data_IF_175890099396
#
_entry.id   IF_175890099396
#
_cell.length_a   1.000
_cell.length_b   1.000
_cell.length_c   1.000
_cell.angle_alpha   90.00
_cell.angle_beta   90.00
_cell.angle_gamma   90.00
#
_symmetry.space_group_name_H-M   'P 1'
#
loop_
_entity.id
_entity.type
_entity.pdbx_description
1 polymer ?
#
# COMPACT_ATOMS: atom_id res chain seq x y z
N UNK A 1 49.49 -21.63 19.74
CA UNK A 1 48.87 -20.93 20.72
C UNK A 1 48.18 -20.02 20.21
N UNK A 2 48.74 -18.99 19.67
CA UNK A 2 48.46 -17.79 19.34
C UNK A 2 47.09 -18.59 17.93
N UNK A 3 47.40 -19.04 17.22
CA UNK A 3 46.40 -19.42 16.19
C UNK A 3 45.01 -19.68 16.59
N UNK A 4 44.54 -19.98 17.74
CA UNK A 4 42.83 -20.05 18.43
C UNK A 4 42.47 -18.93 18.50
N UNK A 5 43.43 -17.92 18.87
CA UNK A 5 42.61 -16.95 18.95
C UNK A 5 42.04 -16.04 18.27
N UNK A 6 41.71 -16.26 17.28
CA UNK A 6 42.11 -15.91 15.84
C UNK A 6 40.77 -15.90 15.44
N UNK A 7 40.15 -17.15 15.91
CA UNK A 7 39.03 -18.24 15.14
C UNK A 7 37.78 -17.95 15.90
N UNK A 8 37.93 -17.06 17.13
CA UNK A 8 37.18 -16.42 18.29
C UNK A 8 36.66 -15.04 17.86
N UNK A 9 37.40 -14.27 16.89
CA UNK A 9 36.93 -13.29 16.81
C UNK A 9 35.86 -12.68 15.33
N UNK A 10 36.15 -13.83 14.53
CA UNK A 10 35.36 -13.86 13.19
C UNK A 10 34.20 -14.07 13.61
N UNK A 11 33.30 -14.71 14.81
CA UNK A 11 32.09 -15.17 15.48
C UNK A 11 31.53 -14.12 15.56
N UNK A 12 31.40 -12.36 15.80
CA UNK A 12 31.29 -11.61 16.57
C UNK A 12 30.65 -10.82 15.79
N UNK A 13 30.58 -10.70 14.40
CA UNK A 13 30.38 -9.92 13.35
C UNK A 13 28.68 -10.53 12.18
N UNK A 14 27.81 -11.27 12.96
CA UNK A 14 26.82 -11.11 11.95
C UNK A 14 25.86 -11.08 13.38
N UNK A 15 25.69 -9.96 14.04
CA UNK A 15 24.49 -9.34 14.39
C UNK A 15 23.49 -8.80 13.42
N UNK A 16 22.71 -9.65 12.39
CA UNK A 16 22.06 -8.96 11.21
C UNK A 16 21.21 -8.23 11.45
N UNK A 17 21.30 -6.74 11.24
CA UNK A 17 20.34 -5.98 11.68
C UNK A 17 18.65 -6.83 11.16
N UNK A 18 18.42 -7.37 11.67
CA UNK A 18 16.67 -7.38 10.91
C UNK A 18 15.85 -6.71 11.36
N UNK A 19 15.89 -5.61 10.52
CA UNK A 19 14.62 -4.68 10.50
C UNK A 19 13.62 -5.24 10.19
N UNK A 20 12.69 -4.78 11.17
CA UNK A 20 11.23 -5.51 11.49
C UNK A 20 10.43 -4.72 10.45
N UNK A 21 9.99 -5.32 9.33
CA UNK A 21 8.91 -4.23 8.56
C UNK A 21 8.02 -5.04 9.19
N UNK A 22 7.05 -3.81 9.84
CA UNK A 22 5.83 -4.47 10.70
C UNK A 22 4.65 -4.08 9.69
N UNK A 23 3.96 -5.06 9.71
CA UNK A 23 2.92 -4.65 8.61
C UNK A 23 2.09 -3.53 9.00
N UNK A 24 1.49 -3.24 7.93
CA UNK A 24 0.06 -1.85 8.09
C UNK A 24 -1.26 -2.59 8.96
N UNK A 25 -1.25 -1.77 10.29
CA UNK A 25 -2.80 -2.51 10.92
C UNK A 25 -3.85 -2.19 9.72
N UNK A 26 -3.95 -1.49 8.92
CA UNK A 26 -5.48 -0.79 8.43
C UNK A 26 -4.34 -1.20 6.70
N UNK A 27 -5.01 -1.73 5.42
CA UNK A 27 -4.96 -1.61 4.30
C UNK A 27 -6.39 -1.57 3.75
N UNK A 28 -6.15 -0.06 3.16
CA UNK A 28 -7.07 0.42 2.40
C UNK A 28 -7.32 0.38 1.08
N UNK A 29 -8.36 -0.49 0.45
CA UNK A 29 -8.36 -0.95 -1.26
C UNK A 29 -8.85 0.49 -1.67
N UNK A 30 -8.36 1.33 -2.81
CA UNK A 30 -8.70 2.36 -3.17
C UNK A 30 -8.50 2.35 -4.66
N UNK A 31 -9.91 2.34 -5.18
CA UNK A 31 -10.21 2.22 -7.25
C UNK A 31 -10.52 3.32 -7.59
N UNK A 32 -10.19 3.13 -8.94
CA UNK A 32 -10.65 4.11 -9.43
C UNK A 32 -11.04 3.19 -11.16
N UNK A 33 -11.70 4.06 -12.22
CA UNK A 33 -11.91 3.57 -13.42
C UNK A 33 -10.85 4.27 -14.26
N UNK A 34 -10.48 4.74 -13.93
CA UNK A 34 -9.36 5.82 -15.07
C UNK A 34 -7.98 4.83 -14.71
N UNK A 35 -7.04 5.02 -15.75
CA UNK A 35 -5.36 3.94 -15.93
C UNK A 35 -4.56 5.03 -15.45
N UNK A 36 -4.09 4.41 -14.89
CA UNK A 36 -2.39 5.34 -14.51
C UNK A 36 -1.80 6.09 -15.26
N UNK A 37 -2.41 6.89 -16.63
CA UNK A 37 -2.24 8.01 -16.97
C UNK A 37 -3.32 9.04 -16.63
N UNK A 38 -3.19 8.61 -16.07
CA UNK A 38 -4.57 9.82 -15.84
C UNK A 38 -4.79 10.71 -14.61
N UNK A 39 -5.09 11.93 -14.45
CA UNK A 39 -4.80 12.88 -13.25
C UNK A 39 -5.30 12.25 -11.93
N UNK A 40 -6.84 11.29 -12.15
CA UNK A 40 -7.15 11.23 -11.17
C UNK A 40 -6.44 9.72 -10.24
N UNK A 41 -4.91 8.94 -11.37
CA UNK A 41 -3.90 8.64 -10.36
C UNK A 41 -2.84 8.83 -9.78
N UNK A 42 -2.73 10.08 -10.35
CA UNK A 42 -2.00 11.45 -9.65
C UNK A 42 -2.17 11.72 -8.37
N UNK A 43 -3.59 12.22 -8.24
CA UNK A 43 -4.11 12.60 -7.48
C UNK A 43 -4.34 11.41 -5.74
N UNK A 44 -4.34 10.32 -6.13
CA UNK A 44 -4.83 8.98 -5.74
C UNK A 44 -3.06 8.08 -5.45
N UNK A 45 -2.33 8.80 -5.77
CA UNK A 45 -0.64 8.58 -5.42
C UNK A 45 0.16 9.83 -4.00
N UNK A 46 -0.53 10.57 -4.24
CA UNK A 46 -0.54 11.78 -3.64
C UNK A 46 -1.35 11.54 -1.87
N UNK A 47 -2.29 10.77 -2.13
CA UNK A 47 -2.97 10.17 -1.27
C UNK A 47 -2.39 9.34 -0.13
N UNK A 48 -2.53 8.42 -1.07
CA UNK A 48 -1.65 7.46 -0.63
C UNK A 48 -0.36 8.09 0.41
N UNK A 49 0.73 8.74 -0.16
CA UNK A 49 1.84 8.76 -0.22
C UNK A 49 1.42 9.53 1.33
N UNK A 50 0.80 10.52 1.12
CA UNK A 50 0.50 11.53 2.57
C UNK A 50 -0.27 10.52 3.37
N UNK A 51 -0.89 9.59 3.53
CA UNK A 51 -1.74 8.62 4.53
C UNK A 51 -0.76 7.68 5.25
N UNK A 52 0.16 7.34 4.37
CA UNK A 52 1.14 6.48 4.54
C UNK A 52 2.22 6.96 5.95
N UNK A 53 2.70 8.21 5.26
CA UNK A 53 3.45 8.86 5.39
C UNK A 53 3.10 9.53 7.55
N UNK A 54 2.25 10.23 7.05
CA UNK A 54 1.31 10.35 8.50
C UNK A 54 0.80 9.52 9.49
N UNK A 55 0.54 8.38 9.34
CA UNK A 55 0.21 7.05 9.85
C UNK A 55 1.26 6.71 10.20
N UNK A 56 2.59 6.57 10.28
CA UNK A 56 3.65 6.00 10.55
C UNK A 56 3.74 4.87 9.84
N UNK A 57 3.21 4.69 8.46
CA UNK A 57 3.23 3.06 7.98
C UNK A 57 2.15 2.39 8.35
N UNK A 58 1.49 2.91 9.48
CA UNK A 58 -0.02 2.19 10.67
C UNK A 58 -0.77 1.73 9.12
N UNK A 59 -0.99 2.99 8.65
CA UNK A 59 -2.32 2.39 7.15
C UNK A 59 -1.88 2.63 5.88
N UNK A 60 -1.79 1.35 5.62
CA UNK A 60 -1.30 0.49 3.61
C UNK A 60 -2.64 1.41 2.32
N UNK A 61 -1.95 1.92 1.59
CA UNK A 61 -3.61 2.87 0.88
C UNK A 61 -2.67 1.67 -0.85
N UNK A 62 -3.45 0.48 -0.81
CA UNK A 62 -3.41 -0.11 -2.14
C UNK A 62 -4.02 0.67 -3.13
N UNK A 63 -3.48 0.79 -4.44
CA UNK A 63 -4.19 1.96 -5.60
C UNK A 63 -4.41 0.15 -6.83
N UNK A 64 -5.93 0.26 -6.82
CA UNK A 64 -6.12 -0.35 -7.89
C UNK A 64 -6.43 0.78 -9.02
N UNK A 65 -6.32 0.27 -10.76
CA UNK A 65 -6.71 0.99 -11.52
C UNK A 65 -7.77 0.48 -12.52
N UNK A 66 -8.29 0.81 -13.33
CA UNK A 66 -9.22 0.40 -14.61
C UNK A 66 -10.27 -0.03 -14.07
N UNK A 67 -10.28 -1.86 -14.16
CA UNK A 67 -11.41 -2.62 -14.60
C UNK A 67 -10.74 -3.65 -13.00
N UNK A 68 -9.96 -3.41 -12.58
CA UNK A 68 -9.30 -4.80 -11.65
C UNK A 68 -10.27 -4.52 -10.32
N UNK A 69 -11.12 -3.59 -9.85
CA UNK A 69 -11.92 -4.73 -8.72
C UNK A 69 -13.53 -4.39 -9.10
N UNK A 70 -13.49 -3.32 -9.87
CA UNK A 70 -14.92 -3.13 -10.47
C UNK A 70 -14.92 -2.80 -11.87
N UNK A 71 -15.90 -2.89 -12.70
CA UNK A 71 -16.15 -2.15 -14.33
C UNK A 71 -17.01 -1.08 -14.34
N UNK A 72 -17.60 -1.14 -13.74
CA UNK A 72 -18.79 -0.12 -13.61
C UNK A 72 -19.49 1.38 -12.56
N UNK A 73 -19.77 2.27 -12.59
CA UNK A 73 -20.06 2.84 -11.28
C UNK A 73 -20.69 2.38 -10.18
N UNK A 74 -21.59 1.42 -10.57
CA UNK A 74 -22.41 0.94 -9.67
C UNK A 74 -22.16 -0.40 -9.07
N UNK A 75 -21.34 -0.55 -9.75
CA UNK A 75 -20.78 -2.28 -9.33
C UNK A 75 -19.52 -1.30 -8.17
N UNK A 76 -18.60 -0.36 -8.50
CA UNK A 76 -17.80 -0.10 -7.56
C UNK A 76 -18.29 0.88 -6.20
N UNK A 77 -19.43 1.10 -6.33
CA UNK A 77 -20.18 1.85 -4.93
C UNK A 77 -20.98 0.76 -4.17
N UNK A 78 -21.62 -0.75 -4.99
CA UNK A 78 -21.25 -1.34 -4.17
C UNK A 78 -20.54 -2.13 -3.28
N UNK A 79 -19.34 -2.45 -3.82
CA UNK A 79 -18.00 -2.28 -2.99
C UNK A 79 -18.03 -1.81 -2.35
N UNK A 80 -18.58 -0.88 -2.28
CA UNK A 80 -18.47 0.33 -1.04
C UNK A 80 -18.94 -0.07 -0.05
N UNK A 81 -20.25 -0.51 -0.04
CA UNK A 81 -21.62 -0.85 0.99
C UNK A 81 -21.11 -1.90 1.30
N UNK A 82 -20.63 -3.06 0.72
CA UNK A 82 -19.92 -4.62 1.14
C UNK A 82 -19.38 -3.98 1.85
N UNK A 83 -18.44 -3.54 1.72
CA UNK A 83 -16.73 -3.82 2.28
C UNK A 83 -15.77 -3.86 1.81
N UNK A 84 -15.84 -4.22 0.51
CA UNK A 84 -14.96 -4.89 -0.53
C UNK A 84 -14.13 -3.59 -1.24
N UNK A 85 -14.43 -2.58 -1.10
CA UNK A 85 -13.78 -1.57 -1.06
C UNK A 85 -13.82 -0.24 -0.40
N UNK A 86 -12.55 0.20 -0.23
CA UNK A 86 -12.89 1.66 0.85
C UNK A 86 -12.89 2.66 0.45
N UNK A 87 -12.60 2.65 -1.22
CA UNK A 87 -12.24 4.49 -1.15
C UNK A 87 -12.62 4.18 -3.32
N UNK A 88 -13.69 4.96 -3.56
CA UNK A 88 -13.82 4.99 -4.89
C UNK A 88 -13.49 6.59 -5.42
N UNK A 89 -12.61 6.46 -6.55
CA UNK A 89 -12.72 8.17 -7.15
C UNK A 89 -13.33 7.88 -8.27
N UNK A 90 -14.18 8.56 -8.30
CA UNK A 90 -15.20 8.95 -9.74
C UNK A 90 -15.29 10.34 -10.08
N UNK A 91 -15.93 10.62 -11.24
CA UNK A 91 -16.41 11.47 -11.55
C UNK A 91 -18.28 11.46 -11.21
N UNK A 92 -18.62 12.84 -10.43
CA UNK A 92 -20.40 12.74 -10.75
C UNK A 92 -21.02 11.84 -11.76
N UNK A 93 -20.38 11.79 -13.05
CA UNK A 93 -20.97 10.95 -13.86
C UNK A 93 -20.90 9.61 -14.04
N UNK A 94 -19.59 9.36 -13.77
CA UNK A 94 -19.25 8.00 -13.84
C UNK A 94 -19.68 7.22 -12.56
N UNK A 95 -20.20 7.99 -11.64
CA UNK A 95 -20.73 7.45 -10.35
C UNK A 95 -22.68 7.09 -10.27
N UNK A 96 -23.06 7.95 -11.34
CA UNK A 96 -24.42 7.74 -11.72
C UNK A 96 -24.74 6.38 -12.28
#
# INVERSE_FOLDING_TARGET
MIKLIRSFFSLLILIGFTASVSAADYNLRMTMNSNDQDEDYDGAVVFKNYVEAASNGKIAVELFVGTQLCSKGAECLQGISDGSIDIYISTSGGAA
#
